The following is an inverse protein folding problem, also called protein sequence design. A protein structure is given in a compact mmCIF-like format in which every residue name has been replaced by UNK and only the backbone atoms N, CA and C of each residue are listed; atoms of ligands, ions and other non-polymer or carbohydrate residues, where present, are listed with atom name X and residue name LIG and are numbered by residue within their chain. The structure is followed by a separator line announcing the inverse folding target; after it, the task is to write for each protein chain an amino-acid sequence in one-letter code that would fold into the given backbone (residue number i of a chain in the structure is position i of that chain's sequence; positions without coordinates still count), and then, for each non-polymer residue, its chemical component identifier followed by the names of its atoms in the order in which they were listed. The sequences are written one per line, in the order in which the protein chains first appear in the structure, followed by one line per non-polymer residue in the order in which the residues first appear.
data_IF_157340783020
#
_entry.id   IF_157340783020
#
_cell.length_a   1.000
_cell.length_b   1.000
_cell.length_c   1.000
_cell.angle_alpha   90.00
_cell.angle_beta   90.00
_cell.angle_gamma   90.00
#
_symmetry.space_group_name_H-M   'P 1'
#
loop_
_entity.id
_entity.type
_entity.pdbx_description
1 polymer ?
#
# COMPACT_ATOMS: atom_id res chain seq x y z
N UNK A 1 0.76 5.62 -10.41
CA UNK A 1 1.43 6.03 -11.74
C UNK A 1 2.49 5.80 -10.83
N UNK A 2 4.03 4.69 -10.93
CA UNK A 2 4.97 4.23 -10.11
C UNK A 2 5.94 5.25 -10.57
N UNK A 3 6.27 5.67 -12.11
CA UNK A 3 7.40 6.86 -12.26
C UNK A 3 7.26 8.10 -11.87
N UNK A 4 6.14 8.54 -11.49
CA UNK A 4 5.69 9.89 -10.31
C UNK A 4 6.36 9.04 -9.18
N UNK A 5 5.86 8.50 -8.67
CA UNK A 5 6.35 8.28 -7.13
C UNK A 5 8.17 8.31 -7.54
N UNK A 6 8.77 7.29 -8.46
CA UNK A 6 10.08 7.54 -8.41
C UNK A 6 10.78 8.65 -8.49
N UNK A 7 10.52 9.64 -9.51
CA UNK A 7 10.68 10.73 -9.48
C UNK A 7 10.27 11.59 -8.63
N UNK A 8 9.45 11.44 -7.99
CA UNK A 8 9.08 12.16 -5.91
C UNK A 8 10.11 11.82 -5.25
N UNK A 9 10.01 10.78 -5.34
CA UNK A 9 11.23 10.00 -4.38
C UNK A 9 12.73 10.36 -4.30
N UNK A 10 13.14 10.94 -5.95
CA UNK A 10 14.25 11.49 -6.44
C UNK A 10 14.44 12.79 -5.67
N UNK A 11 13.21 13.49 -6.03
CA UNK A 11 13.40 15.07 -5.87
C UNK A 11 13.31 15.65 -4.28
N UNK A 12 12.54 14.44 -3.72
CA UNK A 12 12.28 15.09 -2.06
C UNK A 12 12.90 14.14 -0.89
N UNK A 13 14.41 14.79 -0.80
CA UNK A 13 15.30 14.56 0.76
C UNK A 13 14.52 14.56 1.85
N UNK A 14 14.94 13.90 2.33
CA UNK A 14 14.15 13.92 3.74
C UNK A 14 12.21 13.40 3.88
N UNK A 15 12.21 13.14 2.72
CA UNK A 15 10.40 13.03 2.87
C UNK A 15 10.13 11.69 2.69
N UNK A 16 9.43 10.87 3.22
CA UNK A 16 8.67 9.73 3.29
C UNK A 16 8.12 9.82 1.58
N UNK A 17 8.35 8.63 0.55
CA UNK A 17 7.35 8.28 -0.79
C UNK A 17 6.69 7.28 -0.79
N UNK A 18 5.81 7.14 -0.78
CA UNK A 18 4.72 6.08 -1.09
C UNK A 18 4.67 5.56 -2.24
N UNK A 19 4.39 4.49 -2.46
CA UNK A 19 3.72 3.76 -3.85
C UNK A 19 1.83 3.15 -3.21
N UNK A 20 1.11 3.97 -4.10
CA UNK A 20 -0.35 3.68 -4.06
C UNK A 20 -0.85 2.40 -4.92
N UNK A 21 -1.04 0.99 -4.15
CA UNK A 21 -1.28 0.51 -5.39
C UNK A 21 -2.63 -0.35 -4.97
N UNK A 22 -3.25 -1.10 -5.50
CA UNK A 22 -4.21 -2.89 -6.11
C UNK A 22 -4.23 -3.07 -6.45
N UNK A 23 -4.88 -4.28 -6.39
CA UNK A 23 -5.16 -5.42 -7.05
C UNK A 23 -5.91 -5.46 -8.40
N UNK A 24 -6.81 -3.83 -8.29
CA UNK A 24 -7.88 -3.88 -9.57
C UNK A 24 -7.45 -2.24 -9.57
N UNK A 25 -7.22 -1.99 -11.15
CA UNK A 25 -7.49 -0.82 -11.78
C UNK A 25 -7.72 -0.46 -13.02
N UNK A 26 -8.81 0.60 -12.41
CA UNK A 26 -9.74 0.03 -13.85
C UNK A 26 -9.49 1.00 -15.02
N UNK A 27 -9.67 0.78 -16.19
CA UNK A 27 -8.90 1.08 -17.55
C UNK A 27 -7.19 0.52 -18.11
N UNK A 28 -6.62 -0.25 -16.72
CA UNK A 28 -5.53 -0.91 -17.09
C UNK A 28 -5.96 -1.89 -17.27
N UNK A 29 -4.57 -2.25 -18.33
CA UNK A 29 -4.07 -3.90 -18.90
C UNK A 29 -3.79 -4.61 -17.92
N UNK A 30 -4.34 -5.89 -18.31
CA UNK A 30 -3.95 -6.95 -17.78
C UNK A 30 -2.51 -7.32 -17.23
N UNK A 31 -1.88 -7.04 -18.21
CA UNK A 31 -0.34 -6.66 -17.49
C UNK A 31 -0.09 -5.70 -16.72
N UNK A 32 -0.59 -4.31 -16.81
CA UNK A 32 -0.34 -3.42 -14.95
C UNK A 32 -0.90 -4.09 -14.03
N UNK A 33 -2.38 -4.80 -14.17
CA UNK A 33 -2.65 -5.61 -13.39
C UNK A 33 -1.74 -6.94 -12.71
N UNK A 34 -0.76 -7.45 -13.86
CA UNK A 34 -0.46 -8.43 -12.73
C UNK A 34 0.84 -7.82 -12.35
N UNK A 35 1.42 -6.46 -13.05
CA UNK A 35 2.44 -6.05 -12.21
C UNK A 35 2.40 -5.74 -10.91
N UNK A 36 0.83 -5.03 -10.69
CA UNK A 36 0.71 -4.58 -9.15
C UNK A 36 0.24 -5.56 -8.13
N UNK A 37 -0.32 -6.63 -8.78
CA UNK A 37 -0.35 -7.81 -8.19
C UNK A 37 0.90 -8.70 -7.46
N UNK A 38 1.65 -9.05 -8.41
CA UNK A 38 3.14 -9.29 -8.40
C UNK A 38 3.94 -8.40 -7.25
N UNK A 39 3.89 -7.46 -7.56
CA UNK A 39 4.69 -6.23 -6.27
C UNK A 39 5.76 -5.67 -7.08
N UNK A 40 5.86 -5.57 -8.83
CA UNK A 40 6.98 -5.49 -9.43
C UNK A 40 7.25 -4.97 -9.61
N UNK A 41 6.34 -3.07 -9.59
CA UNK A 41 6.03 -2.29 -9.64
C UNK A 41 6.77 -1.38 -8.43
N UNK A 42 6.69 -2.01 -7.48
CA UNK A 42 7.77 -1.36 -5.94
C UNK A 42 8.96 -1.56 -6.53
N UNK A 43 9.87 -2.58 -7.91
CA UNK A 43 11.23 -2.63 -8.11
C UNK A 43 11.41 -1.17 -9.00
N UNK A 44 9.94 -0.12 -9.58
CA UNK A 44 9.98 1.10 -10.61
C UNK A 44 10.59 2.20 -9.58
N UNK A 45 9.04 1.98 -9.05
CA UNK A 45 9.02 2.90 -7.63
C UNK A 45 10.04 3.48 -6.90
N UNK A 46 10.38 2.49 -6.36
CA UNK A 46 11.41 2.02 -5.53
C UNK A 46 11.11 3.28 -4.08
N UNK A 47 9.94 3.06 -3.62
CA UNK A 47 9.36 3.71 -2.43
C UNK A 47 9.88 3.42 -1.14
N UNK A 48 9.79 4.51 0.17
CA UNK A 48 9.73 3.94 1.35
C UNK A 48 8.85 3.39 2.06
N UNK A 49 7.61 3.41 1.49
CA UNK A 49 7.00 2.36 2.27
C UNK A 49 5.56 1.93 0.64
N UNK A 50 4.66 0.84 0.90
CA UNK A 50 4.08 1.19 0.10
C UNK A 50 2.53 0.91 0.84
N UNK A 51 1.45 1.06 0.19
CA UNK A 51 0.00 1.22 0.47
C UNK A 51 -0.97 0.40 -0.44
N UNK A 52 -1.56 -0.79 -0.10
CA UNK A 52 -2.39 -1.26 -0.29
C UNK A 52 -4.45 -1.54 0.14
N UNK A 53 -4.97 -2.20 -0.48
CA UNK A 53 -6.51 -2.42 0.12
C UNK A 53 -6.58 -3.04 1.29
N UNK A 54 -7.17 -2.87 2.31
CA UNK A 54 -6.94 -3.79 3.51
C UNK A 54 -7.69 -5.08 2.89
N UNK A 55 -8.84 -5.18 2.09
CA UNK A 55 -9.19 -6.70 1.81
C UNK A 55 -8.27 -7.65 1.00
N UNK A 56 -6.93 -7.43 0.20
CA UNK A 56 -6.28 -7.51 -0.18
C UNK A 56 -4.51 -7.74 1.01
N UNK A 57 -4.58 -7.44 1.95
CA UNK A 57 -3.69 -7.65 2.80
C UNK A 57 -2.74 -8.37 3.32
N UNK A 58 -3.93 -9.75 3.55
CA UNK A 58 -4.02 -10.84 4.01
C UNK A 58 -3.26 -11.98 2.73
N UNK A 59 -2.90 -11.76 1.62
CA UNK A 59 -1.94 -12.33 0.44
C UNK A 59 -0.33 -12.59 0.91
N UNK A 60 0.09 -13.92 0.93
CA UNK A 60 1.32 -14.20 1.26
C UNK A 60 2.31 -13.11 0.65
N UNK A 61 2.81 -12.96 -0.71
CA UNK A 61 3.48 -11.99 -1.38
C UNK A 61 3.18 -10.39 -0.47
N UNK A 62 2.25 -9.91 -0.43
CA UNK A 62 2.10 -8.42 0.43
C UNK A 62 2.75 -9.10 2.28
N UNK A 63 2.41 -9.57 2.97
CA UNK A 63 2.92 -10.50 4.26
C UNK A 63 4.54 -10.26 3.96
N UNK A 64 5.17 -10.74 3.07
CA UNK A 64 6.01 -11.35 2.68
C UNK A 64 7.13 -9.55 2.63
N UNK A 65 6.28 -9.15 1.77
CA UNK A 65 7.21 -7.44 1.48
C UNK A 65 6.84 -6.84 2.06
N UNK A 66 5.76 -6.66 3.54
CA UNK A 66 5.65 -5.92 4.67
C UNK A 66 7.07 -5.89 5.51
N UNK A 67 7.66 -7.33 5.95
CA UNK A 67 8.79 -7.48 6.44
C UNK A 67 10.20 -6.40 6.08
N UNK A 68 10.00 -6.15 4.91
CA UNK A 68 11.32 -5.10 4.45
C UNK A 68 11.16 -3.89 4.23
N UNK A 69 9.52 -3.57 3.73
CA UNK A 69 9.00 -2.03 3.39
C UNK A 69 7.88 -2.14 3.80
N UNK A 70 7.37 -1.31 4.38
CA UNK A 70 6.42 -0.71 5.34
C UNK A 70 5.15 -0.74 5.03
N UNK A 71 4.05 -1.81 4.92
CA UNK A 71 2.85 -1.77 4.79
C UNK A 71 1.94 -0.43 5.11
N UNK A 72 1.01 0.36 4.51
CA UNK A 72 -0.21 1.21 5.15
C UNK A 72 -0.96 0.81 4.21
N UNK A 73 -2.23 0.61 5.14
CA UNK A 73 -3.66 -0.21 4.63
C UNK A 73 -4.58 0.74 4.15
N UNK A 74 -5.68 1.03 3.37
CA UNK A 74 -6.87 1.93 3.23
C UNK A 74 -7.78 1.00 2.72
N UNK A 75 -9.03 1.36 2.58
CA UNK A 75 -9.27 2.19 3.64
C UNK A 75 -9.96 1.52 4.62
N UNK A 76 -9.83 1.88 5.97
CA UNK A 76 -10.64 1.39 6.96
C UNK A 76 -11.96 2.09 7.53
N UNK A 77 -13.01 1.85 6.76
CA UNK A 77 -14.22 2.19 7.50
C UNK A 77 -15.45 1.74 8.80
N UNK A 78 -15.26 0.33 8.97
CA UNK A 78 -15.43 -0.61 9.82
C UNK A 78 -14.28 -0.95 10.67
N UNK A 79 -14.78 -1.46 11.83
CA UNK A 79 -14.20 -2.03 13.12
C UNK A 79 -13.40 -3.16 12.79
N UNK A 80 -14.12 -3.91 11.59
CA UNK A 80 -13.47 -5.49 11.39
C UNK A 80 -12.57 -5.63 10.60
N UNK A 81 -12.27 -3.79 9.85
CA UNK A 81 -11.05 -4.15 8.52
C UNK A 81 -10.51 -3.01 9.85
N UNK A 82 -10.18 -2.67 10.71
CA UNK A 82 -9.33 -1.86 11.85
C UNK A 82 -8.30 -3.16 12.56
N UNK A 83 -9.64 -4.55 12.81
CA UNK A 83 -8.91 -5.39 13.38
C UNK A 83 -7.83 -6.12 12.26
N UNK A 84 -8.50 -6.23 11.55
CA UNK A 84 -7.63 -6.46 10.06
C UNK A 84 -6.24 -6.09 10.01
N UNK A 85 -6.61 -4.27 9.89
CA UNK A 85 -5.14 -4.27 9.45
C UNK A 85 -4.37 -3.70 10.98
N UNK A 86 -4.23 -3.58 12.09
CA UNK A 86 -3.95 -4.22 13.31
C UNK A 86 -3.08 -5.68 13.33
N UNK A 87 -3.88 -6.46 12.67
CA UNK A 87 -3.09 -7.46 12.59
C UNK A 87 -1.79 -7.35 11.73
N UNK A 88 -2.13 -7.27 9.93
CA UNK A 88 -1.58 -7.19 9.10
C UNK A 88 -0.90 -6.49 8.46
N UNK A 89 -1.65 -5.12 8.99
CA UNK A 89 -0.21 -3.65 8.24
C UNK A 89 0.81 -3.19 9.21
N UNK A 90 1.26 -2.16 9.00
CA UNK A 90 2.09 -1.26 9.84
C UNK A 90 1.54 -0.02 10.15
N UNK A 91 0.88 0.34 9.50
CA UNK A 91 -0.35 1.31 9.76
C UNK A 91 -1.70 1.38 8.83
N UNK A 92 -2.31 2.56 8.96
CA UNK A 92 -3.65 2.66 8.20
C UNK A 92 -3.96 3.78 7.93
N UNK A 93 -4.66 4.18 6.78
CA UNK A 93 -5.89 5.32 6.74
C UNK A 93 -7.58 5.13 6.67
N UNK A 94 -8.11 5.49 8.00
CA UNK A 94 -9.24 5.27 7.82
C UNK A 94 -10.09 6.55 7.62
N UNK A 95 -11.45 6.12 7.29
CA UNK A 95 -12.42 7.12 6.91
C UNK A 95 -13.76 6.96 7.68
N UNK A 96 -14.23 7.62 8.20
CA UNK A 96 -15.55 7.66 9.43
C UNK A 96 -16.04 6.71 10.37
N UNK A 97 -14.45 6.42 11.11
CA UNK A 97 -14.18 5.82 12.45
C UNK A 97 -13.49 7.08 13.66
N UNK A 98 -13.70 6.95 14.66
CA UNK A 98 -13.23 7.50 15.87
C UNK A 98 -11.93 6.78 16.49
N UNK A 99 -10.83 7.05 16.26
CA UNK A 99 -9.75 6.48 16.54
C UNK A 99 -9.86 6.88 18.31
N UNK A 100 -9.47 5.84 19.28
CA UNK A 100 -9.41 6.07 20.45
C UNK A 100 -8.14 6.00 20.49
N UNK A 101 -7.12 6.94 20.76
CA UNK A 101 -5.88 7.04 21.53
C UNK A 101 -5.48 6.13 22.67
N UNK A 102 -4.31 5.59 21.98
CA UNK A 102 -3.57 4.80 23.37
C UNK A 102 -2.50 5.20 24.31
#
# INVERSE_FOLDING_TARGET
NPYVARDLKKGSTGIPVGQLMSDVLYGQSKLVHFMYRSLLVLKISKPDFFNYEVKYIHKRNIQRKRKRLPLITWTIDDYDKEKTAIALADNYIFEHIEIKER
#
